data_IF_845840482516
#
_entry.id   IF_845840482516
#
_cell.length_a   1.000
_cell.length_b   1.000
_cell.length_c   1.000
_cell.angle_alpha   90.00
_cell.angle_beta   90.00
_cell.angle_gamma   90.00
#
_symmetry.space_group_name_H-M   'P 1'
#
loop_
_entity.id
_entity.type
_entity.pdbx_description
1 polymer ?
#
# COMPACT_ATOMS: atom_id res chain seq x y z
N UNK A 1 -2.28 -8.18 -3.62
CA UNK A 1 -3.47 -8.33 -2.19
C UNK A 1 -2.00 -8.91 -1.14
N UNK A 2 -0.71 -9.40 -1.52
CA UNK A 2 -0.18 -9.39 -0.04
C UNK A 2 0.88 -8.31 -0.20
N UNK A 3 1.05 -7.40 -1.43
CA UNK A 3 2.03 -6.16 -1.33
C UNK A 3 1.35 -5.54 -0.54
N UNK A 4 -0.10 -5.20 -0.17
CA UNK A 4 -0.60 -4.27 0.10
C UNK A 4 -0.66 -4.58 1.96
N UNK A 5 -0.54 -5.94 2.36
CA UNK A 5 -1.01 -6.87 3.98
C UNK A 5 0.60 -6.47 4.54
N UNK A 6 1.61 -6.35 3.66
CA UNK A 6 2.83 -5.83 4.41
C UNK A 6 3.06 -4.75 4.78
N UNK A 7 2.93 -3.51 4.14
CA UNK A 7 2.37 -2.48 4.35
C UNK A 7 1.36 -2.14 5.64
N UNK A 8 0.36 -2.96 5.92
CA UNK A 8 -0.63 -2.92 6.88
C UNK A 8 -0.09 -3.43 8.18
N UNK A 9 0.53 -4.29 8.32
CA UNK A 9 1.92 -5.26 9.22
C UNK A 9 2.78 -3.83 9.81
N UNK A 10 2.95 -2.98 9.06
CA UNK A 10 3.49 -1.72 9.37
C UNK A 10 2.81 -0.66 10.29
N UNK A 11 1.56 -0.96 10.69
CA UNK A 11 0.78 0.04 11.41
C UNK A 11 0.94 0.79 12.87
N UNK A 12 1.91 -0.02 13.55
CA UNK A 12 2.21 0.23 14.76
C UNK A 12 3.81 1.00 14.40
N UNK A 13 4.30 1.24 13.24
CA UNK A 13 5.31 2.41 12.89
C UNK A 13 5.44 3.71 13.66
N UNK A 14 5.93 4.33 14.15
CA UNK A 14 6.54 5.55 15.04
C UNK A 14 6.52 6.48 13.38
N UNK A 15 5.61 7.39 13.38
CA UNK A 15 5.98 8.67 12.35
C UNK A 15 6.12 9.76 13.07
N UNK A 16 7.04 10.46 12.46
CA UNK A 16 7.01 12.11 12.93
C UNK A 16 5.88 12.93 13.23
N UNK A 17 4.99 12.40 12.15
CA UNK A 17 3.63 13.17 12.21
C UNK A 17 2.49 12.52 12.35
N UNK A 18 1.37 13.08 12.89
CA UNK A 18 0.24 12.30 12.95
C UNK A 18 -0.53 12.14 11.45
N UNK A 19 -0.24 13.39 10.55
CA UNK A 19 -0.80 13.38 9.08
C UNK A 19 -0.16 12.12 8.21
N UNK A 20 1.39 12.08 8.65
CA UNK A 20 1.81 11.05 7.22
C UNK A 20 1.50 9.96 7.99
N UNK A 21 1.14 9.31 9.46
CA UNK A 21 0.28 8.03 9.75
C UNK A 21 -0.91 7.74 9.17
N UNK A 22 -1.66 8.74 9.21
CA UNK A 22 -3.11 8.68 8.39
C UNK A 22 -2.81 8.62 7.23
N UNK A 23 -1.76 9.46 6.41
CA UNK A 23 -2.14 9.14 4.85
C UNK A 23 -1.30 7.60 4.64
N UNK A 24 -0.38 7.56 5.38
CA UNK A 24 -0.06 5.85 5.02
C UNK A 24 -0.98 4.60 5.24
N UNK A 25 -1.87 4.69 6.57
CA UNK A 25 -2.73 3.83 6.86
C UNK A 25 -4.10 4.33 5.68
N UNK A 26 -4.49 4.98 5.68
CA UNK A 26 -5.30 5.60 4.28
C UNK A 26 -4.71 4.65 2.56
N UNK A 27 -3.65 5.13 2.79
CA UNK A 27 -2.91 4.67 1.22
C UNK A 27 -3.01 3.26 1.08
N UNK A 28 -3.07 2.65 2.53
CA UNK A 28 -1.97 1.33 2.56
C UNK A 28 -3.86 0.36 2.23
N UNK A 29 -4.63 0.82 3.34
CA UNK A 29 -6.06 0.74 2.75
C UNK A 29 -6.53 0.56 1.28
N UNK A 30 -6.37 1.80 0.87
CA UNK A 30 -6.88 2.11 -0.51
C UNK A 30 -6.34 1.01 -1.47
N UNK A 31 -5.16 1.18 -1.66
CA UNK A 31 -3.89 -0.29 -2.30
C UNK A 31 -4.72 -1.79 -1.95
N UNK A 32 -4.63 -1.68 -1.27
CA UNK A 32 -5.19 -3.61 -0.49
C UNK A 32 -7.05 -3.66 -1.15
N UNK A 33 -7.84 -2.39 -1.11
CA UNK A 33 -9.40 -2.38 -1.24
C UNK A 33 -9.55 -2.56 -2.84
N UNK A 34 -9.17 -1.69 -3.83
CA UNK A 34 -8.89 -1.54 -5.33
C UNK A 34 -9.20 -2.64 -6.35
N UNK A 35 -8.16 -3.69 -5.58
CA UNK A 35 -7.73 -4.99 -6.35
C UNK A 35 -9.17 -5.93 -6.46
N UNK A 36 -9.46 -5.66 -5.10
CA UNK A 36 -10.48 -6.31 -4.49
C UNK A 36 -12.04 -5.69 -5.28
N UNK A 37 -12.02 -4.66 -5.06
CA UNK A 37 -13.15 -4.20 -5.81
C UNK A 37 -13.08 -4.36 -7.47
N UNK A 38 -12.25 -4.46 -8.38
CA UNK A 38 -11.63 -4.36 -9.58
C UNK A 38 -12.27 -6.07 -9.96
N UNK A 39 -11.99 -7.04 -8.90
CA UNK A 39 -12.47 -8.00 -8.78
C UNK A 39 -13.58 -8.63 -8.76
N UNK A 40 -13.94 -8.08 -8.15
CA UNK A 40 -15.82 -7.64 -7.93
C UNK A 40 -16.76 -7.20 -8.54
N UNK A 41 -16.25 -6.48 -9.24
CA UNK A 41 -16.33 -6.05 -10.52
C UNK A 41 -16.48 -6.87 -11.88
N UNK A 42 -15.62 -7.32 -12.24
CA UNK A 42 -15.41 -8.35 -13.25
C UNK A 42 -16.11 -9.41 -12.97
N UNK A 43 -16.36 -10.35 -11.70
CA UNK A 43 -17.47 -11.08 -11.50
C UNK A 43 -19.09 -10.72 -12.06
N UNK A 44 -19.05 -10.01 -11.17
CA UNK A 44 -20.75 -8.93 -11.59
C UNK A 44 -20.86 -9.00 -13.14
N UNK A 45 -19.73 -8.26 -13.97
CA UNK A 45 -19.67 -8.52 -15.59
C UNK A 45 -19.97 -9.92 -16.00
N UNK A 46 -19.12 -10.67 -15.61
CA UNK A 46 -19.56 -12.08 -16.11
C UNK A 46 -20.47 -12.92 -15.80
N UNK A 47 -21.03 -12.59 -14.68
CA UNK A 47 -22.42 -13.22 -14.07
C UNK A 47 -23.40 -12.55 -15.28
N UNK A 48 -23.28 -11.36 -15.41
CA UNK A 48 -24.60 -10.58 -16.00
C UNK A 48 -23.82 -9.40 -17.12
N UNK A 49 -23.70 -10.52 -17.78
CA UNK A 49 -23.22 -9.99 -19.14
C UNK A 49 -24.60 -8.83 -20.01
N UNK A 50 -25.40 -9.01 -20.08
CA UNK A 50 -26.33 -8.18 -20.40
C UNK A 50 -26.88 -7.04 -19.69
N UNK A 51 -25.80 -6.34 -18.37
CA UNK A 51 -26.03 -4.80 -18.17
C UNK A 51 -26.93 -3.60 -19.34
N UNK A 52 -27.56 -2.90 -18.96
CA UNK A 52 -27.76 -1.70 -19.41
C UNK A 52 -26.64 -1.04 -20.07
N UNK A 53 -26.71 -0.18 -21.08
CA UNK A 53 -25.33 0.49 -21.54
C UNK A 53 -25.06 1.28 -20.52
N UNK A 54 -26.13 2.09 -19.67
CA UNK A 54 -25.39 3.20 -18.71
C UNK A 54 -24.30 2.57 -18.03
N UNK A 55 -25.21 1.34 -17.15
CA UNK A 55 -24.27 0.96 -16.01
C UNK A 55 -22.57 0.30 -16.56
N UNK A 56 -22.85 0.29 -17.75
CA UNK A 56 -21.14 -0.15 -17.96
C UNK A 56 -20.52 1.10 -18.76
N UNK A 57 -21.19 2.02 -18.95
CA UNK A 57 -20.65 3.89 -18.62
C UNK A 57 -20.21 3.97 -17.65
N UNK A 58 -20.69 4.25 -16.63
CA UNK A 58 -20.71 4.28 -15.14
C UNK A 58 -19.64 3.56 -14.63
N UNK A 59 -19.69 2.11 -14.93
CA UNK A 59 -18.95 1.15 -14.41
C UNK A 59 -17.35 1.84 -14.97
N UNK A 60 -17.15 1.88 -15.89
CA UNK A 60 -15.92 2.06 -16.67
C UNK A 60 -15.78 3.36 -16.40
N UNK A 61 -16.11 4.63 -15.82
CA UNK A 61 -15.75 5.87 -15.18
C UNK A 61 -15.82 5.75 -13.88
N UNK A 62 -16.05 5.32 -13.01
CA UNK A 62 -15.37 4.87 -11.80
C UNK A 62 -14.65 4.24 -11.77
N UNK A 63 -13.93 2.76 -12.57
CA UNK A 63 -12.97 2.66 -12.38
C UNK A 63 -11.97 3.08 -12.86
N UNK A 64 -12.14 3.83 -13.85
CA UNK A 64 -10.79 5.22 -14.75
C UNK A 64 -10.35 5.85 -13.33
N UNK A 65 -11.40 6.06 -12.44
CA UNK A 65 -11.66 7.39 -10.95
C UNK A 65 -10.86 6.64 -9.99
N UNK A 66 -11.12 5.28 -10.10
CA UNK A 66 -10.46 4.09 -8.77
C UNK A 66 -8.71 4.26 -9.26
N UNK A 67 -8.96 3.86 -10.64
CA UNK A 67 -7.18 3.30 -10.74
C UNK A 67 -6.67 4.63 -10.95
N UNK A 68 -6.77 6.08 -11.28
CA UNK A 68 -6.04 7.16 -11.22
C UNK A 68 -5.64 7.25 -9.25
N UNK A 69 -6.53 6.84 -8.47
CA UNK A 69 -6.08 7.60 -7.04
C UNK A 69 -5.52 6.47 -6.44
N UNK A 70 -5.82 4.96 -7.07
CA UNK A 70 -4.49 4.06 -6.78
C UNK A 70 -3.43 3.99 -7.10
N UNK A 71 -2.96 5.31 -8.50
CA UNK A 71 -1.77 5.35 -8.83
C UNK A 71 -1.01 6.27 -8.05
N UNK A 72 -1.52 7.33 -7.23
CA UNK A 72 -1.79 8.42 -6.52
C UNK A 72 -0.88 7.58 -5.03
N UNK A 73 -2.05 6.62 -4.44
CA UNK A 73 -1.58 6.26 -3.30
C UNK A 73 -0.22 4.91 -3.23
N UNK A 74 0.11 4.56 -4.32
CA UNK A 74 1.12 3.90 -4.39
C UNK A 74 2.36 5.34 -4.54
N UNK A 75 2.33 6.24 -4.98
CA UNK A 75 3.30 7.51 -5.29
C UNK A 75 3.52 7.50 -3.58
N UNK A 76 2.51 7.61 -2.75
CA UNK A 76 2.78 8.28 -1.62
C UNK A 76 2.87 7.23 -0.60
N UNK A 77 2.88 6.08 -1.15
CA UNK A 77 3.64 4.80 -0.21
C UNK A 77 5.27 4.58 -0.56
N UNK A 78 5.12 5.35 -1.25
CA UNK A 78 6.75 5.07 -2.27
C UNK A 78 7.97 6.45 -1.60
N UNK A 79 6.93 7.29 -1.35
CA UNK A 79 7.69 8.16 -0.81
C UNK A 79 7.87 8.39 0.55
N UNK A 80 6.75 7.51 1.29
CA UNK A 80 6.92 7.18 2.81
C UNK A 80 8.08 6.28 3.20
N UNK A 81 7.66 5.46 2.28
CA UNK A 81 8.99 4.28 2.66
C UNK A 81 10.16 4.78 2.35
N UNK A 82 10.56 5.63 1.79
CA UNK A 82 11.92 6.44 2.01
C UNK A 82 12.39 7.08 2.92
N UNK A 83 11.25 7.84 3.36
CA UNK A 83 10.97 9.21 4.46
C UNK A 83 11.59 8.19 6.06
N UNK A 84 10.82 7.00 5.95
CA UNK A 84 11.42 5.95 7.01
C UNK A 84 11.99 5.11 7.02
N UNK A 85 12.91 4.87 5.89
CA UNK A 85 14.47 4.46 6.18
C UNK A 85 15.35 6.09 6.20
N UNK A 86 14.87 7.20 6.31
CA UNK A 86 15.70 8.31 6.24
C UNK A 86 15.85 8.75 7.72
N UNK A 87 14.96 7.93 8.67
CA UNK A 87 14.71 8.81 10.21
C UNK A 87 15.09 7.50 11.12
N UNK A 88 16.05 6.44 9.99
CA UNK A 88 16.48 5.12 10.57
C UNK A 88 17.42 5.82 12.24
N UNK A 89 17.26 4.93 13.08
CA UNK A 89 18.03 5.55 14.56
C UNK A 89 19.07 5.41 14.24
N UNK A 90 20.77 6.51 14.76
CA UNK A 90 22.12 6.54 14.60
C UNK A 90 22.54 4.87 14.77
N UNK A 91 21.94 4.16 15.57
CA UNK A 91 22.35 2.76 16.64
C UNK A 91 22.28 1.76 15.67
N UNK A 92 22.14 1.93 13.89
CA UNK A 92 21.76 0.52 12.89
C UNK A 92 23.00 1.39 11.97
N UNK A 93 23.97 2.15 12.23
CA UNK A 93 25.00 2.28 12.21
C UNK A 93 26.08 1.92 12.48
N UNK A 94 25.55 1.68 14.09
CA UNK A 94 26.43 1.14 14.94
C UNK A 94 26.55 -0.62 13.94
N UNK A 95 27.90 -0.61 13.33
CA UNK A 95 28.54 -2.00 12.97
C UNK A 95 28.57 -3.38 14.26
N UNK A 96 27.14 -4.19 13.54
CA UNK A 96 26.73 -5.40 14.32
C UNK A 96 28.62 -5.67 14.67
N UNK A 97 28.45 -5.89 15.95
CA UNK A 97 30.06 -6.43 16.43
C UNK A 97 30.18 -8.12 15.82
N UNK A 98 30.41 -8.54 14.91
CA UNK A 98 30.15 -9.25 14.11
C UNK A 98 31.72 -10.19 14.91
N UNK A 99 32.64 -9.74 15.13
CA UNK A 99 33.66 -10.21 15.82
C UNK A 99 33.84 -10.58 17.14
N UNK A 100 32.64 -10.21 18.11
CA UNK A 100 32.07 -10.97 19.84
C UNK A 100 31.25 -12.66 19.30
N UNK A 101 31.18 -12.47 17.72
CA UNK A 101 30.11 -14.25 17.24
C UNK A 101 31.22 -14.81 17.03
N UNK A 102 32.43 -14.49 16.62
CA UNK A 102 33.45 -15.17 15.85
C UNK A 102 34.04 -16.30 17.21
N UNK A 103 33.86 -17.45 17.66
CA UNK A 103 34.03 -17.83 18.91
C UNK A 103 35.72 -18.08 18.15
N UNK A 104 36.93 -17.77 19.25
CA UNK A 104 38.11 -17.41 19.30
C UNK A 104 38.61 -19.31 19.53
N UNK A 105 39.28 -19.98 18.47
CA UNK A 105 39.09 -21.43 18.88
C UNK A 105 40.95 -21.58 18.85
#
# INVERSE_FOLDING_TARGET
VMFGAIHCAAWTSKFPSTAEEVLWKVCSLLVTCVPMYLAWVNIIVNIHPNLPTWVWRSIKWVSMGTLFMYILARLSLIVQSFVSLRDLPPGIFKAVQWTNFIPHI
#
